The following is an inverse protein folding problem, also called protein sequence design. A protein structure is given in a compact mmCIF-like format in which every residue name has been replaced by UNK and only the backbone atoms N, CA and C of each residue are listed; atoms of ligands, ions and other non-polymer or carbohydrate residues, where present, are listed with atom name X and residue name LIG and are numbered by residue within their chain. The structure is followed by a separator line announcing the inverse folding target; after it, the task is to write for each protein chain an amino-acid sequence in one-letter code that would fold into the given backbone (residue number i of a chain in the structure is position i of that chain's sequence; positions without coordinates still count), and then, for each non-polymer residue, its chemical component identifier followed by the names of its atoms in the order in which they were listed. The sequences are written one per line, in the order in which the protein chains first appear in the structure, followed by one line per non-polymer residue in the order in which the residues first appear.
data_IF_278894044403
#
_entry.id   IF_278894044403
#
_cell.length_a   1.000
_cell.length_b   1.000
_cell.length_c   1.000
_cell.angle_alpha   90.00
_cell.angle_beta   90.00
_cell.angle_gamma   90.00
#
_symmetry.space_group_name_H-M   'P 1'
#
loop_
_entity.id
_entity.type
_entity.pdbx_description
1 polymer ?
#
# COMPACT_ATOMS: atom_id res chain seq x y z
N UNK A 1 15.57 -21.42 -11.17
CA UNK A 1 14.74 -20.97 -11.82
C UNK A 1 15.10 -19.69 -12.03
N UNK A 2 14.71 -19.26 -13.35
CA UNK A 2 15.04 -17.73 -13.70
C UNK A 2 13.72 -16.65 -13.23
N UNK A 3 14.40 -15.34 -13.02
CA UNK A 3 13.35 -13.99 -12.76
C UNK A 3 13.06 -13.76 -13.98
N UNK A 4 13.31 -14.00 -15.52
CA UNK A 4 12.15 -14.01 -16.27
C UNK A 4 11.33 -14.69 -16.68
N UNK A 5 11.65 -15.96 -16.01
CA UNK A 5 10.00 -16.85 -16.15
C UNK A 5 9.01 -16.22 -14.94
N UNK A 6 9.78 -16.01 -13.93
CA UNK A 6 8.28 -15.18 -13.13
C UNK A 6 7.74 -14.23 -13.50
N UNK A 7 8.72 -12.91 -14.23
CA UNK A 7 7.93 -11.62 -15.16
C UNK A 7 6.76 -12.28 -16.21
N UNK A 8 7.30 -13.49 -16.62
CA UNK A 8 6.95 -13.63 -18.12
C UNK A 8 5.42 -14.18 -18.02
N UNK A 9 5.46 -14.94 -16.39
CA UNK A 9 3.87 -16.01 -16.24
C UNK A 9 3.41 -14.69 -15.69
N UNK A 10 3.90 -13.35 -14.92
CA UNK A 10 2.98 -12.12 -14.11
C UNK A 10 2.65 -11.51 -15.71
N UNK A 11 2.85 -11.23 -16.86
CA UNK A 11 2.45 -10.55 -17.68
C UNK A 11 1.64 -11.14 -18.29
N UNK A 12 2.00 -12.72 -18.24
CA UNK A 12 0.32 -13.39 -19.19
C UNK A 12 -0.65 -13.24 -18.32
N UNK A 13 -0.65 -12.99 -16.77
CA UNK A 13 -1.76 -13.27 -16.35
C UNK A 13 -1.57 -14.64 -15.46
N UNK A 14 -0.99 -15.68 -15.75
CA UNK A 14 -0.85 -16.83 -14.97
C UNK A 14 -0.13 -16.35 -13.23
N UNK A 15 -0.93 -16.34 -12.42
CA UNK A 15 -0.95 -15.81 -11.01
C UNK A 15 -0.24 -16.88 -10.55
N UNK A 16 -1.09 -17.83 -10.08
CA UNK A 16 -0.21 -18.88 -9.89
C UNK A 16 1.02 -19.74 -10.12
N UNK A 17 1.04 -19.62 -11.57
CA UNK A 17 2.68 -19.77 -12.34
C UNK A 17 3.67 -19.07 -11.81
N UNK A 18 3.40 -17.56 -11.65
CA UNK A 18 4.37 -16.64 -11.02
C UNK A 18 4.03 -16.91 -9.35
N UNK A 19 3.57 -16.92 -8.82
CA UNK A 19 3.84 -17.43 -7.40
C UNK A 19 4.38 -18.94 -7.57
N UNK A 20 4.68 -19.35 -7.96
CA UNK A 20 5.16 -21.25 -7.30
C UNK A 20 6.46 -21.32 -8.19
N UNK A 21 7.02 -20.00 -9.36
CA UNK A 21 8.24 -19.77 -9.75
C UNK A 21 8.87 -18.92 -8.79
N UNK A 22 8.45 -17.91 -8.37
CA UNK A 22 9.02 -17.42 -7.33
C UNK A 22 9.59 -17.67 -6.19
N UNK A 23 8.20 -18.75 -5.52
CA UNK A 23 8.51 -19.08 -4.53
C UNK A 23 10.32 -20.44 -4.89
N UNK A 24 10.21 -21.07 -5.25
CA UNK A 24 11.41 -21.63 -6.27
C UNK A 24 12.64 -21.02 -6.88
N UNK A 25 12.81 -19.52 -6.96
CA UNK A 25 13.46 -18.34 -6.93
C UNK A 25 14.83 -18.34 -6.14
N UNK A 26 15.74 -18.40 -6.54
CA UNK A 26 16.88 -17.79 -5.61
C UNK A 26 17.64 -17.28 -6.33
N UNK A 27 17.39 -15.67 -6.02
CA UNK A 27 18.35 -14.58 -6.89
C UNK A 27 19.46 -14.42 -6.92
N UNK A 28 20.41 -14.26 -8.17
CA UNK A 28 21.59 -14.05 -7.65
C UNK A 28 21.82 -12.66 -7.15
N UNK A 29 23.19 -12.90 -6.40
CA UNK A 29 23.02 -11.13 -5.58
C UNK A 29 22.62 -9.67 -7.07
N UNK A 30 22.99 -9.94 -8.05
CA UNK A 30 22.78 -8.88 -9.25
C UNK A 30 21.05 -8.46 -9.29
N UNK A 31 20.41 -9.89 -9.13
CA UNK A 31 18.91 -9.87 -9.57
C UNK A 31 17.93 -9.71 -8.03
N UNK A 32 18.76 -9.54 -6.52
CA UNK A 32 17.99 -9.68 -6.02
C UNK A 32 16.90 -8.34 -5.33
N UNK A 33 17.48 -7.41 -5.75
CA UNK A 33 16.83 -5.87 -5.55
C UNK A 33 15.53 -6.18 -6.98
N UNK A 34 15.79 -6.72 -7.86
CA UNK A 34 14.21 -7.11 -8.54
C UNK A 34 13.25 -8.27 -8.43
N UNK A 35 14.17 -9.27 -8.28
CA UNK A 35 13.22 -10.09 -7.16
C UNK A 35 12.56 -9.88 -5.95
N UNK A 36 13.02 -8.77 -5.38
CA UNK A 36 12.48 -8.35 -4.26
C UNK A 36 11.15 -7.19 -4.43
N UNK A 37 11.45 -6.77 -5.56
CA UNK A 37 10.40 -5.87 -5.90
C UNK A 37 9.13 -6.63 -7.22
N UNK A 38 9.71 -7.52 -7.33
CA UNK A 38 8.64 -9.01 -8.10
C UNK A 38 7.89 -9.34 -6.33
N UNK A 39 8.44 -9.69 -6.05
CA UNK A 39 7.86 -10.58 -4.39
C UNK A 39 7.04 -9.71 -3.83
N UNK A 40 7.35 -8.26 -3.98
CA UNK A 40 6.41 -7.08 -3.18
C UNK A 40 5.13 -7.54 -4.00
N UNK A 41 5.29 -6.98 -5.44
CA UNK A 41 4.13 -6.68 -6.63
C UNK A 41 3.34 -7.89 -6.37
N UNK A 42 3.63 -9.17 -6.29
CA UNK A 42 2.66 -10.53 -6.13
C UNK A 42 2.61 -10.85 -4.85
N UNK A 43 2.80 -9.93 -3.68
CA UNK A 43 2.02 -10.05 -2.62
C UNK A 43 3.07 -10.82 -1.75
N UNK A 44 4.23 -11.03 -1.67
CA UNK A 44 5.20 -11.73 -1.32
C UNK A 44 6.10 -11.09 -0.28
N UNK A 45 5.38 -10.32 0.51
CA UNK A 45 6.86 -9.48 1.48
C UNK A 45 7.78 -9.86 2.11
N UNK A 46 7.33 -11.02 2.64
CA UNK A 46 8.49 -11.96 3.46
C UNK A 46 9.55 -11.97 2.60
N UNK A 47 9.35 -12.77 1.36
CA UNK A 47 10.59 -12.81 0.29
C UNK A 47 11.16 -11.26 -0.04
N UNK A 48 10.42 -10.73 -0.69
CA UNK A 48 10.60 -8.91 -0.43
C UNK A 48 11.67 -8.52 0.66
N UNK A 49 11.33 -8.78 1.74
CA UNK A 49 11.82 -8.02 2.91
C UNK A 49 13.29 -8.61 3.21
N UNK A 50 13.30 -10.39 2.44
CA UNK A 50 14.62 -11.22 2.96
C UNK A 50 15.35 -10.64 1.66
N UNK A 51 15.68 -10.34 0.26
CA UNK A 51 16.15 -10.03 -0.75
C UNK A 51 16.19 -8.53 -0.88
N UNK A 52 15.79 -7.84 -0.87
CA UNK A 52 15.65 -6.09 -0.72
C UNK A 52 16.92 -5.81 0.24
N UNK A 53 18.28 -6.69 0.38
CA UNK A 53 19.70 -6.19 0.01
C UNK A 53 20.02 -4.61 -0.55
N UNK A 54 21.01 -3.53 0.23
CA UNK A 54 20.81 -2.26 -0.38
C UNK A 54 20.12 -1.85 -0.90
N UNK A 55 18.70 -1.96 -0.48
CA UNK A 55 17.32 -1.11 -0.60
C UNK A 55 16.29 -0.55 0.64
N UNK A 56 16.95 0.18 1.02
CA UNK A 56 16.37 0.70 2.15
C UNK A 56 14.60 1.26 1.88
N UNK A 57 14.14 1.47 1.20
CA UNK A 57 12.22 1.89 0.98
C UNK A 57 12.16 0.63 0.61
N UNK A 58 12.06 -0.17 -0.43
CA UNK A 58 12.13 -1.41 -0.48
C UNK A 58 11.82 -2.00 0.72
N UNK A 59 12.67 -2.38 1.79
CA UNK A 59 13.14 -3.25 2.60
C UNK A 59 11.65 -2.64 3.41
N UNK A 60 11.14 -1.47 4.02
CA UNK A 60 10.48 -0.89 4.52
C UNK A 60 9.54 -0.73 3.88
N UNK A 61 8.83 -0.61 2.63
CA UNK A 61 7.54 -1.02 2.26
C UNK A 61 6.92 -2.57 2.41
N UNK A 62 8.27 -3.51 2.57
CA UNK A 62 7.47 -4.64 2.88
C UNK A 62 7.96 -5.16 4.20
N UNK A 63 8.37 -4.60 5.32
CA UNK A 63 8.03 -4.83 6.50
C UNK A 63 6.83 -4.08 7.00
N UNK A 64 6.72 -2.89 6.56
CA UNK A 64 5.21 -1.90 6.97
C UNK A 64 4.48 -3.16 6.35
N UNK A 65 4.26 -3.82 5.36
CA UNK A 65 3.10 -4.74 4.77
C UNK A 65 2.97 -5.98 6.16
N UNK A 66 3.83 -6.49 6.26
CA UNK A 66 4.26 -7.24 7.80
C UNK A 66 3.89 -6.53 9.03
N UNK A 67 3.70 -5.58 9.43
CA UNK A 67 3.68 -4.53 10.45
C UNK A 67 5.14 -4.63 11.42
N UNK A 68 5.64 -4.55 10.89
CA UNK A 68 6.88 -4.28 11.74
C UNK A 68 7.29 -2.82 11.39
N UNK A 69 6.92 -2.15 12.34
CA UNK A 69 6.90 -0.74 12.00
C UNK A 69 8.16 0.00 12.83
N UNK A 70 8.54 -1.12 14.19
CA UNK A 70 10.02 -0.35 14.11
C UNK A 70 10.93 -0.65 13.89
N UNK A 71 11.24 -2.04 13.15
CA UNK A 71 11.97 -2.51 12.20
C UNK A 71 11.63 -1.37 11.05
N UNK A 72 11.24 -0.63 10.13
CA UNK A 72 10.98 0.15 9.48
C UNK A 72 11.80 1.06 10.02
N UNK A 73 11.64 1.78 10.76
CA UNK A 73 12.14 2.82 11.89
C UNK A 73 13.30 2.66 11.31
N UNK A 74 14.26 1.33 11.82
CA UNK A 74 15.37 1.32 11.90
C UNK A 74 16.13 1.32 10.85
N UNK A 75 15.65 0.37 9.89
CA UNK A 75 16.26 0.39 8.36
C UNK A 75 16.07 1.88 7.92
N UNK A 76 14.91 2.98 8.20
CA UNK A 76 15.26 3.84 8.16
C UNK A 76 16.31 5.34 8.37
N UNK A 77 16.85 4.79 9.79
CA UNK A 77 17.39 5.66 10.88
C UNK A 77 18.45 6.54 10.15
N UNK A 78 19.22 5.81 8.90
CA UNK A 78 20.48 6.33 8.19
C UNK A 78 20.14 6.84 7.09
N UNK A 79 18.79 6.89 6.48
CA UNK A 79 18.43 7.66 5.02
C UNK A 79 18.21 8.93 5.39
N UNK A 80 18.94 9.78 3.85
CA UNK A 80 18.75 11.20 3.76
C UNK A 80 17.27 11.24 3.56
N UNK A 81 16.54 11.94 4.53
CA UNK A 81 15.18 12.72 4.20
C UNK A 81 14.58 12.95 2.56
N UNK A 82 14.13 12.25 1.78
CA UNK A 82 13.73 12.47 0.49
C UNK A 82 11.60 12.40 0.88
N UNK A 83 11.04 12.71 0.30
CA UNK A 83 9.54 12.61 0.33
C UNK A 83 8.97 10.61 0.59
N UNK A 84 9.95 10.03 -0.25
CA UNK A 84 9.32 8.49 0.22
C UNK A 84 9.98 8.22 1.14
N UNK A 85 10.77 8.77 1.76
CA UNK A 85 11.79 7.94 3.48
C UNK A 85 10.61 8.80 4.01
N UNK A 86 10.18 9.68 4.36
CA UNK A 86 9.45 10.52 4.84
C UNK A 86 8.22 9.50 5.30
N UNK A 87 7.53 9.68 4.14
CA UNK A 87 6.36 8.47 3.81
C UNK A 87 5.99 7.40 4.59
N UNK A 88 7.17 6.66 4.34
CA UNK A 88 7.14 5.43 4.63
C UNK A 88 7.90 5.32 6.68
N UNK A 89 8.40 6.70 7.06
CA UNK A 89 8.22 6.87 8.37
C UNK A 89 6.96 7.02 8.86
N UNK A 90 6.30 8.39 8.10
CA UNK A 90 5.12 8.72 8.84
C UNK A 90 4.17 7.58 9.04
N UNK A 91 4.25 6.13 8.26
CA UNK A 91 3.11 4.75 7.66
C UNK A 91 3.53 3.87 9.29
N UNK A 92 4.94 4.47 9.69
CA UNK A 92 5.56 3.26 10.44
C UNK A 92 5.32 3.65 12.02
N UNK A 93 5.12 5.09 11.89
CA UNK A 93 5.07 5.62 13.39
C UNK A 93 3.28 5.91 13.67
N UNK A 94 2.56 5.90 12.36
CA UNK A 94 1.19 6.40 12.71
C UNK A 94 0.72 8.18 13.48
N UNK A 95 1.78 8.58 13.01
CA UNK A 95 1.82 10.12 13.84
C UNK A 95 1.50 10.81 12.99
N UNK A 96 0.15 11.88 13.34
CA UNK A 96 0.11 12.90 12.02
C UNK A 96 0.43 13.86 11.86
N UNK A 97 1.34 14.72 12.67
CA UNK A 97 2.16 15.45 12.43
C UNK A 97 3.11 15.49 11.12
N UNK A 98 4.17 14.01 11.44
CA UNK A 98 4.88 13.15 10.60
C UNK A 98 4.50 12.97 9.03
N UNK A 99 3.02 12.62 9.19
CA UNK A 99 2.33 12.58 7.86
C UNK A 99 1.98 13.60 7.39
N UNK A 100 1.49 15.32 7.59
CA UNK A 100 1.62 16.08 7.40
C UNK A 100 3.40 16.77 7.36
N UNK A 101 4.48 16.34 7.53
CA UNK A 101 5.35 16.86 7.18
C UNK A 101 6.23 16.02 5.82
N UNK A 102 5.57 14.85 5.75
CA UNK A 102 5.91 14.08 5.02
C UNK A 102 5.10 14.54 3.70
N UNK A 103 3.98 14.85 3.56
CA UNK A 103 2.92 15.51 2.63
C UNK A 103 3.73 17.15 1.67
N UNK A 104 4.11 17.50 2.91
CA UNK A 104 4.91 19.13 2.47
C UNK A 104 5.63 18.69 1.89
N UNK A 105 6.56 17.64 2.15
CA UNK A 105 7.76 17.38 1.67
C UNK A 105 7.88 16.75 0.26
N UNK A 106 6.59 16.32 0.01
CA UNK A 106 6.39 14.98 -1.49
C UNK A 106 6.15 16.31 -2.55
N UNK A 107 4.72 17.32 -1.98
CA UNK A 107 4.80 18.50 -2.61
C UNK A 107 5.93 19.42 -3.56
N UNK A 108 6.84 19.97 -2.13
CA UNK A 108 8.47 20.26 -2.64
C UNK A 108 9.02 19.90 -3.37
N UNK A 109 9.15 18.30 -3.17
CA UNK A 109 10.20 17.62 -4.63
C UNK A 109 9.32 17.55 -5.70
N UNK A 110 8.39 17.32 -5.74
CA UNK A 110 7.35 17.11 -6.55
C UNK A 110 7.25 15.96 -6.61
N UNK A 111 7.40 14.94 -5.60
CA UNK A 111 7.33 13.45 -6.05
C UNK A 111 5.84 12.73 -6.19
N UNK A 112 5.13 12.93 -6.64
CA UNK A 112 3.65 12.80 -7.08
C UNK A 112 3.31 11.89 -6.14
N UNK A 113 3.81 10.23 -6.57
CA UNK A 113 3.15 9.01 -5.93
C UNK A 113 3.45 9.27 -4.11
N UNK A 114 4.60 9.77 -3.73
CA UNK A 114 4.92 10.23 -2.78
C UNK A 114 3.34 11.16 -1.94
N UNK A 115 3.23 12.06 -2.60
CA UNK A 115 2.32 13.08 -2.43
C UNK A 115 0.73 12.04 -2.01
N UNK A 116 0.78 11.50 -3.08
CA UNK A 116 -0.48 10.53 -2.90
C UNK A 116 -0.83 9.40 -1.92
N UNK A 117 0.69 8.85 -1.77
CA UNK A 117 0.70 7.84 -0.66
C UNK A 117 0.57 8.59 0.85
N UNK A 118 0.62 9.62 0.68
CA UNK A 118 0.36 10.68 1.98
C UNK A 118 -0.54 11.21 2.46
N UNK A 119 -0.78 11.68 1.32
CA UNK A 119 -2.78 12.02 1.30
C UNK A 119 -3.92 10.70 1.86
N UNK A 120 -3.34 9.86 1.52
CA UNK A 120 -4.08 8.80 1.50
C UNK A 120 -3.78 8.13 3.04
N UNK A 121 -2.52 8.04 3.59
CA UNK A 121 -2.00 8.08 4.84
C UNK A 121 -3.11 9.13 5.54
N UNK A 122 -3.32 9.98 5.62
CA UNK A 122 -3.18 11.22 5.98
C UNK A 122 -5.17 10.94 6.35
N UNK A 123 -5.47 10.60 4.67
CA UNK A 123 -7.07 10.27 5.19
C UNK A 123 -7.51 9.24 6.06
N UNK A 124 -6.53 8.41 6.31
CA UNK A 124 -6.56 7.24 7.27
C UNK A 124 -6.67 7.70 8.66
N UNK A 125 -5.89 8.42 9.04
CA UNK A 125 -5.48 9.04 10.32
C UNK A 125 -6.28 9.63 10.71
N UNK A 126 -6.82 10.80 9.85
CA UNK A 126 -7.90 11.81 9.69
C UNK A 126 -9.56 10.70 10.11
N UNK A 127 -9.75 9.76 9.61
CA UNK A 127 -11.32 9.03 9.95
C UNK A 127 -11.68 9.10 10.92
N UNK A 128 -10.77 8.79 11.98
CA UNK A 128 -11.46 8.61 13.27
C UNK A 128 -12.19 10.17 14.17
N UNK A 129 -11.40 11.15 13.21
CA UNK A 129 -11.60 12.54 13.91
C UNK A 129 -12.54 13.36 12.89
N UNK A 130 -13.06 12.01 11.77
CA UNK A 130 -14.38 12.29 11.06
C UNK A 130 -14.01 12.32 9.77
N UNK A 131 -15.50 12.41 8.69
CA UNK A 131 -15.14 11.98 7.47
C UNK A 131 -14.36 13.28 6.86
N UNK A 132 -14.75 14.05 7.82
CA UNK A 132 -15.09 15.52 6.69
C UNK A 132 -13.55 15.75 6.02
N UNK A 133 -12.74 15.66 7.53
CA UNK A 133 -11.28 16.04 7.57
C UNK A 133 -10.45 14.91 6.66
N UNK A 134 -11.03 13.95 6.75
CA UNK A 134 -9.93 12.92 5.71
C UNK A 134 -10.51 13.02 4.32
N UNK A 135 -11.45 13.16 4.00
CA UNK A 135 -12.16 13.36 2.29
C UNK A 135 -11.76 14.69 2.15
N UNK A 136 -11.02 15.98 2.52
CA UNK A 136 -9.88 17.07 2.70
C UNK A 136 -8.85 16.90 2.37
N UNK A 137 -8.32 15.63 3.24
CA UNK A 137 -6.77 15.21 2.77
C UNK A 137 -6.62 14.44 1.56
N UNK A 138 -7.58 13.32 1.31
CA UNK A 138 -7.81 12.92 0.17
C UNK A 138 -7.94 13.26 -1.09
N UNK A 139 -8.81 14.44 -0.76
CA UNK A 139 -8.90 15.48 -2.49
C UNK A 139 -7.78 15.94 -2.77
N UNK A 140 -6.04 16.09 -2.28
CA UNK A 140 -4.93 16.08 -2.82
C UNK A 140 -4.92 15.63 -3.63
N UNK A 141 -4.51 13.79 -2.92
CA UNK A 141 -4.08 13.00 -3.82
C UNK A 141 -5.25 12.56 -4.91
N UNK A 142 -6.35 12.73 -5.17
CA UNK A 142 -6.97 12.68 -5.90
C UNK A 142 -6.54 13.71 -7.05
N UNK A 143 -6.38 15.20 -6.94
CA UNK A 143 -6.04 16.21 -7.98
C UNK A 143 -4.73 16.12 -8.51
N UNK A 144 -3.88 15.39 -7.81
CA UNK A 144 -2.63 14.93 -8.32
C UNK A 144 -2.79 14.06 -9.51
N UNK A 145 -3.83 12.75 -9.06
CA UNK A 145 -3.88 11.41 -10.22
C UNK A 145 -4.47 12.31 -11.62
N UNK A 146 -5.43 13.29 -11.10
CA UNK A 146 -6.11 13.51 -12.23
C UNK A 146 -4.97 14.63 -13.61
N UNK A 147 -4.24 15.09 -12.27
CA UNK A 147 -3.19 16.53 -13.50
C UNK A 147 -2.19 15.61 -14.32
N UNK A 148 -2.25 14.34 -13.74
CA UNK A 148 -0.81 13.43 -14.66
C UNK A 148 -1.69 12.31 -15.78
N UNK A 149 -3.18 12.75 -15.67
CA UNK A 149 -4.03 11.82 -16.35
C UNK A 149 -3.58 10.47 -16.22
N UNK A 150 -3.36 10.13 -15.15
CA UNK A 150 -2.72 8.57 -14.69
C UNK A 150 -4.30 8.36 -14.40
N UNK A 151 -4.29 6.57 -14.16
CA UNK A 151 -5.75 5.89 -13.34
C UNK A 151 -5.16 6.64 -11.72
N UNK A 152 -6.13 7.21 -11.10
CA UNK A 152 -5.71 7.44 -9.87
C UNK A 152 -5.21 6.09 -8.87
N UNK A 153 -4.15 5.88 -8.09
CA UNK A 153 -3.74 5.03 -7.40
C UNK A 153 -5.05 4.10 -6.62
N UNK A 154 -4.79 2.61 -6.72
CA UNK A 154 -6.04 1.75 -6.46
C UNK A 154 -6.51 1.91 -4.90
N UNK A 155 -4.92 2.10 -4.17
CA UNK A 155 -5.41 2.25 -2.36
C UNK A 155 -5.65 3.30 -2.01
N UNK A 156 -5.61 4.80 -2.90
CA UNK A 156 -6.13 6.05 -2.38
C UNK A 156 -7.59 5.76 -3.10
N UNK A 157 -8.04 4.95 -3.88
CA UNK A 157 -9.87 4.92 -3.97
C UNK A 157 -10.21 3.70 -2.76
N UNK A 158 -9.18 2.93 -2.72
CA UNK A 158 -9.78 1.88 -1.54
C UNK A 158 -9.76 3.03 -0.37
N UNK A 159 -9.24 3.63 0.23
CA UNK A 159 -9.12 4.30 1.55
C UNK A 159 -10.49 5.39 1.07
N UNK A 160 -10.46 6.20 0.18
CA UNK A 160 -11.66 7.25 -0.27
C UNK A 160 -12.77 6.23 -0.21
N UNK A 161 -13.18 4.87 -0.60
CA UNK A 161 -14.39 3.97 -0.25
C UNK A 161 -14.62 3.85 1.11
N UNK A 162 -13.80 3.50 1.91
CA UNK A 162 -14.15 4.07 3.32
C UNK A 162 -14.73 5.07 3.78
N UNK A 163 -14.01 6.26 3.60
CA UNK A 163 -14.11 7.52 4.29
C UNK A 163 -15.68 8.44 3.72
N UNK A 164 -15.84 7.70 2.72
CA UNK A 164 -17.11 7.85 1.53
C UNK A 164 -18.43 7.41 2.27
N UNK A 165 -18.12 6.09 2.81
CA UNK A 165 -19.19 5.08 3.38
C UNK A 165 -19.25 5.86 5.23
N UNK A 166 -18.46 6.09 5.81
CA UNK A 166 -18.50 6.94 6.93
C UNK A 166 -19.17 8.07 6.54
N UNK A 167 -18.98 8.77 5.30
CA UNK A 167 -19.60 10.28 5.43
C UNK A 167 -21.10 9.61 4.87
N UNK A 168 -21.49 9.02 5.07
CA UNK A 168 -22.95 8.11 4.60
C UNK A 168 -23.63 7.83 3.01
N UNK A 169 -22.69 8.16 2.40
CA UNK A 169 -22.46 7.92 1.27
C UNK A 169 -22.34 6.53 0.09
N UNK A 170 -22.82 5.41 1.09
CA UNK A 170 -22.82 4.18 0.71
C UNK A 170 -22.80 3.79 -0.75
N UNK A 171 -23.53 4.14 -1.57
CA UNK A 171 -24.16 4.14 -2.98
C UNK A 171 -22.56 4.82 -3.51
N UNK A 172 -22.11 5.59 -3.64
CA UNK A 172 -20.48 6.33 -4.09
C UNK A 172 -19.55 5.02 -3.70
N UNK A 173 -19.74 4.92 -2.24
CA UNK A 173 -18.90 4.08 -1.75
C UNK A 173 -18.43 3.14 -2.13
N UNK A 174 -19.45 2.03 -2.57
CA UNK A 174 -19.58 0.66 -3.36
C UNK A 174 -19.25 0.97 -4.84
N UNK A 175 -19.63 1.85 -5.44
CA UNK A 175 -18.96 2.35 -6.84
C UNK A 175 -17.10 2.42 -6.55
N UNK A 176 -17.04 3.20 -5.79
CA UNK A 176 -15.38 4.30 -5.49
C UNK A 176 -14.48 2.65 -4.99
N UNK A 177 -15.07 1.64 -4.41
CA UNK A 177 -14.82 0.71 -3.81
C UNK A 177 -14.27 -0.73 -4.90
N UNK A 178 -15.89 -0.40 -5.97
CA UNK A 178 -15.82 -1.37 -7.14
C UNK A 178 -14.47 -0.99 -8.33
N UNK A 179 -14.29 0.18 -8.32
CA UNK A 179 -13.23 0.86 -8.97
C UNK A 179 -11.57 0.73 -8.34
N UNK A 180 -11.57 0.53 -7.30
CA UNK A 180 -10.28 -0.15 -6.66
C UNK A 180 -9.95 -1.05 -6.45
N UNK A 181 -10.89 -2.11 -6.66
CA UNK A 181 -11.08 -3.84 -6.66
C UNK A 181 -10.53 -3.47 -8.22
N UNK A 182 -11.32 -3.47 -9.08
CA UNK A 182 -11.13 -3.65 -10.46
C UNK A 182 -9.27 -3.25 -10.81
N UNK A 183 -8.58 -2.05 -10.16
CA UNK A 183 -7.08 -1.83 -10.52
C UNK A 183 -6.15 -2.28 -9.29
N UNK A 184 -6.90 -3.00 -8.32
CA UNK A 184 -5.77 -3.51 -7.32
C UNK A 184 -5.16 -4.79 -7.71
N UNK A 185 -3.96 -5.20 -7.24
CA UNK A 185 -3.20 -6.25 -7.55
C UNK A 185 -3.69 -7.20 -6.74
N UNK A 186 -4.00 -8.29 -7.07
CA UNK A 186 -4.55 -9.53 -5.77
C UNK A 186 -3.03 -9.68 -4.98
N UNK A 187 -3.71 -9.88 -3.58
CA UNK A 187 -3.03 -9.56 -2.52
C UNK A 187 -2.15 -8.57 -1.76
N UNK A 188 -2.49 -7.14 -2.69
CA UNK A 188 -2.27 -6.09 -2.23
C UNK A 188 -3.36 -5.27 -0.76
N UNK A 189 -2.65 -4.65 -0.07
CA UNK A 189 -3.21 -3.58 1.24
C UNK A 189 -4.82 -3.12 0.48
N UNK A 190 -4.72 -2.55 -0.84
CA UNK A 190 -5.77 -1.99 -1.65
C UNK A 190 -6.87 -2.91 -2.15
N UNK A 191 -6.57 -3.89 -2.48
CA UNK A 191 -7.36 -5.05 -2.69
C UNK A 191 -8.39 -5.51 -1.55
N UNK A 192 -7.52 -5.53 -0.48
CA UNK A 192 -8.25 -5.98 1.15
C UNK A 192 -9.26 -5.21 1.43
N UNK A 193 -8.94 -3.76 1.49
CA UNK A 193 -9.71 -2.48 1.62
C UNK A 193 -10.62 -2.15 0.68
N UNK A 194 -10.38 -2.42 -0.49
CA UNK A 194 -11.67 -2.38 -1.21
C UNK A 194 -13.28 -3.60 -0.96
N UNK A 195 -12.39 -4.92 -0.99
CA UNK A 195 -13.50 -6.02 -0.42
C UNK A 195 -14.34 -5.87 1.06
N UNK A 196 -13.37 -5.53 2.12
CA UNK A 196 -14.13 -4.75 2.82
C UNK A 196 -15.25 -3.66 2.88
N UNK A 197 -14.62 -3.13 2.12
CA UNK A 197 -15.97 -1.49 1.66
C UNK A 197 -16.81 -1.82 1.22
N UNK A 198 -16.85 -3.07 -0.11
CA UNK A 198 -18.01 -3.82 -0.33
C UNK A 198 -18.72 -4.88 0.50
N UNK A 199 -18.57 -5.31 1.88
CA UNK A 199 -19.03 -6.14 2.77
C UNK A 199 -18.34 -7.61 2.27
N UNK A 200 -17.45 -7.55 1.62
CA UNK A 200 -16.89 -8.87 1.43
C UNK A 200 -15.80 -9.35 2.26
N UNK A 201 -15.98 -9.18 3.41
CA UNK A 201 -14.86 -9.74 4.57
C UNK A 201 -14.46 -11.28 3.95
N UNK A 202 -15.00 -12.05 4.18
CA UNK A 202 -14.39 -13.57 4.11
C UNK A 202 -13.15 -13.58 2.91
N UNK A 203 -13.97 -12.85 1.74
CA UNK A 203 -12.49 -12.55 0.41
C UNK A 203 -11.49 -11.42 1.40
N UNK A 204 -11.72 -10.40 1.87
CA UNK A 204 -10.90 -9.58 1.93
C UNK A 204 -10.02 -10.31 3.07
N UNK A 205 -10.41 -11.60 3.89
CA UNK A 205 -9.66 -12.17 4.76
C UNK A 205 -8.57 -13.22 4.65
N UNK A 206 -9.04 -13.97 3.04
CA UNK A 206 -8.31 -14.41 2.10
C UNK A 206 -7.31 -13.56 1.52
N UNK A 207 -7.79 -12.62 0.85
CA UNK A 207 -6.66 -11.71 0.56
C UNK A 207 -5.32 -11.51 1.31
N UNK A 208 -6.00 -10.92 2.48
CA UNK A 208 -4.88 -10.83 3.46
C UNK A 208 -4.14 -11.85 4.08
N UNK A 209 -4.52 -12.44 4.14
CA UNK A 209 -3.95 -13.89 4.57
C UNK A 209 -2.79 -14.88 3.74
N UNK A 210 -3.13 -14.73 1.94
CA UNK A 210 -2.29 -14.91 0.85
C UNK A 210 -1.41 -14.04 0.66
N UNK A 211 -1.59 -12.78 1.19
CA UNK A 211 -0.45 -11.80 0.95
C UNK A 211 0.68 -11.49 1.90
N UNK A 212 0.24 -12.46 3.16
CA UNK A 212 0.72 -12.27 4.73
C UNK A 212 1.08 -10.78 5.31
N UNK A 213 -0.45 -10.11 4.47
CA UNK A 213 -0.55 -9.03 5.15
C UNK A 213 -0.64 -8.60 6.58
N UNK A 214 -0.26 -7.78 7.64
CA UNK A 214 -0.46 -7.64 8.60
C UNK A 214 -2.16 -7.00 9.14
N UNK A 215 -2.97 -7.34 10.16
CA UNK A 215 -4.03 -6.88 10.31
C UNK A 215 -4.33 -5.27 10.50
N UNK A 216 -3.27 -4.34 10.59
CA UNK A 216 -3.60 -3.00 10.85
C UNK A 216 -3.93 -2.43 9.38
N UNK A 217 -3.60 -2.79 7.86
CA UNK A 217 -4.17 -2.39 6.85
C UNK A 217 -6.01 -2.68 6.94
N UNK A 218 -6.14 -3.08 7.86
CA UNK A 218 -8.08 -2.23 8.35
C UNK A 218 -8.23 -1.39 8.55
N UNK A 219 -8.75 -0.87 7.57
CA UNK A 219 -9.63 1.09 8.30
C UNK A 219 -10.36 0.79 9.12
N UNK A 220 -11.70 -0.36 9.06
CA UNK A 220 -12.85 -0.61 9.96
C UNK A 220 -12.41 -1.26 11.46
N UNK A 221 -11.25 -1.54 11.76
CA UNK A 221 -11.00 -1.90 13.07
C UNK A 221 -10.46 -0.42 14.13
N UNK A 222 -11.51 0.49 14.26
CA UNK A 222 -10.95 1.18 15.40
C UNK A 222 -11.06 0.77 16.93
N UNK A 223 -10.29 -0.11 17.03
CA UNK A 223 -9.97 -1.07 18.46
C UNK A 223 -10.54 -2.47 18.32
N UNK A 224 -9.53 -3.32 18.79
CA UNK A 224 -10.01 -4.72 18.73
C UNK A 224 -10.53 -4.91 20.41
N UNK A 225 -12.15 -4.90 20.11
CA UNK A 225 -12.52 -5.78 21.11
C UNK A 225 -13.50 -6.58 19.66
N UNK A 226 -13.90 -7.84 19.76
CA UNK A 226 -15.20 -8.90 20.24
C UNK A 226 -14.81 -9.58 21.71
#
# INVERSE_FOLDING_TARGET
MNLELVRTLQASGDDAGALAALDALTPSPTERTQAAALALLLGRPRLSAAWADGEPLLHAAALLRLGERAEVLRVLAGERDSARVLVLRARATGDMQVAEQARAHARREGDSPALIAAAAHLGELLLPHGPYPALRALAEGLKVSEMQREHTDPYLLAVLSVVQAQAGGSGKAGRTAGKALERSVPRSPARVLALHALGQAGEAERERAAGDLHRTFSLLYPGGQV
#
